data_IF_858529815254
#
_entry.id   IF_858529815254
#
_cell.length_a   1.000
_cell.length_b   1.000
_cell.length_c   1.000
_cell.angle_alpha   90.00
_cell.angle_beta   90.00
_cell.angle_gamma   90.00
#
_symmetry.space_group_name_H-M   'P 1'
#
loop_
_entity.id
_entity.type
_entity.pdbx_description
1 polymer ?
#
# COMPACT_ATOMS: atom_id res chain seq x y z
N UNK A 1 -23.24 2.23 -6.15
CA UNK A 1 -21.78 2.88 -6.58
C UNK A 1 -21.14 1.73 -5.63
N UNK A 2 -19.97 1.20 -5.97
CA UNK A 2 -18.86 -0.09 -5.42
C UNK A 2 -17.48 0.47 -5.02
N UNK A 3 -17.11 -0.02 -3.91
CA UNK A 3 -15.59 0.04 -3.72
C UNK A 3 -14.83 -1.29 -3.70
N UNK A 4 -14.17 -1.17 -4.77
CA UNK A 4 -13.17 -2.13 -5.30
C UNK A 4 -11.89 -1.89 -4.44
N UNK A 5 -11.01 -3.32 -4.25
CA UNK A 5 -10.00 -3.73 -3.13
C UNK A 5 -9.47 -5.15 -3.73
N UNK A 6 -8.07 -5.13 -4.41
CA UNK A 6 -7.25 -6.18 -5.05
C UNK A 6 -5.66 -6.22 -3.97
N UNK A 7 -5.38 -7.02 -3.38
CA UNK A 7 -4.30 -7.52 -2.98
C UNK A 7 -3.63 -8.91 -3.94
N UNK A 8 -2.39 -9.03 -3.35
CA UNK A 8 -1.12 -9.63 -3.83
C UNK A 8 -0.37 -9.95 -2.56
N UNK A 9 -0.25 -11.10 -2.07
CA UNK A 9 0.85 -11.91 -1.17
C UNK A 9 1.93 -12.41 -1.92
N UNK A 10 3.13 -11.89 -1.95
CA UNK A 10 4.50 -12.57 -2.72
C UNK A 10 5.44 -12.99 -2.19
N UNK A 11 6.25 -13.43 -2.62
CA UNK A 11 7.93 -13.86 -1.94
C UNK A 11 8.84 -12.39 -2.13
N UNK A 12 9.50 -12.40 -1.34
CA UNK A 12 10.10 -10.78 -1.87
C UNK A 12 11.63 -11.01 -0.68
N UNK A 13 12.78 -10.55 -1.26
CA UNK A 13 13.76 -10.16 -0.16
C UNK A 13 14.40 -8.56 -0.72
N UNK A 14 14.83 -7.94 0.83
CA UNK A 14 15.51 -6.63 0.09
C UNK A 14 17.14 -6.77 -0.38
N UNK A 15 17.77 -6.21 -1.40
CA UNK A 15 18.57 -5.66 -2.08
C UNK A 15 19.15 -4.14 -1.62
N UNK A 16 19.77 -3.65 -0.72
CA UNK A 16 20.14 -2.50 -0.46
C UNK A 16 18.73 -2.32 -0.26
N UNK A 17 18.48 -0.67 -0.57
CA UNK A 17 16.76 -0.04 -0.74
C UNK A 17 16.29 -0.30 -1.52
N UNK A 18 16.63 -1.62 -2.48
CA UNK A 18 15.54 -1.98 -3.32
C UNK A 18 14.46 -3.04 -2.50
N UNK A 19 13.43 -3.56 -3.12
CA UNK A 19 12.72 -4.76 -3.16
C UNK A 19 12.66 -5.63 -4.24
N UNK A 20 13.25 -7.13 -3.98
CA UNK A 20 12.81 -7.47 -5.20
C UNK A 20 11.67 -8.55 -5.02
N UNK A 21 10.17 -8.44 -5.73
CA UNK A 21 9.32 -9.05 -5.65
C UNK A 21 9.02 -10.29 -6.72
N UNK A 22 8.94 -11.52 -6.19
CA UNK A 22 8.52 -12.28 -7.26
C UNK A 22 6.84 -12.37 -7.74
N UNK A 23 7.11 -11.92 -8.72
CA UNK A 23 5.56 -11.65 -9.68
C UNK A 23 4.78 -13.22 -9.65
N UNK A 24 5.55 -14.03 -10.55
CA UNK A 24 5.75 -15.78 -10.89
C UNK A 24 6.33 -16.29 -10.32
N UNK A 25 6.84 -17.55 -10.80
CA UNK A 25 7.31 -18.44 -10.71
C UNK A 25 8.75 -17.93 -11.25
N UNK A 26 9.81 -17.51 -10.92
CA UNK A 26 10.98 -16.97 -11.25
C UNK A 26 11.19 -15.88 -12.59
N UNK A 27 10.00 -15.46 -12.08
CA UNK A 27 9.83 -13.85 -12.55
C UNK A 27 9.63 -12.94 -11.83
N UNK A 28 10.79 -11.69 -11.15
CA UNK A 28 10.76 -10.78 -10.10
C UNK A 28 10.71 -9.25 -10.88
N UNK A 29 10.13 -8.81 -9.85
CA UNK A 29 10.17 -7.04 -10.30
C UNK A 29 10.79 -6.59 -9.32
N UNK A 30 12.01 -5.57 -9.69
CA UNK A 30 12.54 -4.68 -8.67
C UNK A 30 11.63 -3.28 -8.31
N UNK A 31 11.55 -3.05 -7.03
CA UNK A 31 11.15 -1.79 -6.59
C UNK A 31 11.85 -1.01 -5.68
N UNK A 32 12.47 0.19 -6.49
CA UNK A 32 13.58 0.87 -6.06
C UNK A 32 13.07 2.00 -5.07
N UNK A 33 12.97 2.18 -3.67
CA UNK A 33 12.58 2.61 -2.23
C UNK A 33 13.39 3.92 -2.31
N UNK A 34 12.72 4.66 -1.91
CA UNK A 34 13.61 6.06 -0.96
C UNK A 34 13.91 6.28 0.13
N UNK A 35 15.37 6.14 0.84
CA UNK A 35 15.82 6.04 2.39
C UNK A 35 15.71 7.17 2.68
N UNK A 36 15.39 7.65 3.98
CA UNK A 36 15.16 8.78 4.45
C UNK A 36 16.17 9.40 4.18
N UNK A 37 16.37 10.85 4.31
CA UNK A 37 17.38 12.18 3.77
C UNK A 37 17.23 13.04 4.98
N UNK A 38 16.84 13.04 6.20
CA UNK A 38 15.88 14.49 7.11
C UNK A 38 16.88 13.40 8.21
N UNK A 39 17.94 14.43 9.05
CA UNK A 39 18.16 13.40 10.06
C UNK A 39 17.45 13.47 11.71
N UNK A 40 17.38 12.75 12.08
CA UNK A 40 16.85 12.57 13.32
C UNK A 40 17.84 13.28 14.44
N UNK A 41 16.66 13.87 15.31
CA UNK A 41 17.37 14.66 16.32
C UNK A 41 17.89 14.10 17.45
N UNK A 42 17.88 12.47 17.33
CA UNK A 42 18.08 10.82 18.53
C UNK A 42 19.34 10.38 17.80
N UNK A 43 19.85 10.75 16.54
CA UNK A 43 20.90 10.02 15.82
C UNK A 43 20.31 8.59 15.51
N UNK A 44 19.00 8.33 15.61
CA UNK A 44 18.13 7.01 14.88
C UNK A 44 18.93 7.14 13.63
N UNK A 45 18.74 5.73 12.47
CA UNK A 45 19.17 5.77 11.60
C UNK A 45 18.17 5.96 10.78
N UNK A 46 18.89 6.21 9.00
CA UNK A 46 17.86 6.53 8.47
C UNK A 46 16.71 5.05 8.30
N UNK A 47 15.78 5.24 7.48
CA UNK A 47 15.02 4.28 7.67
C UNK A 47 14.47 4.27 6.05
N UNK A 48 14.33 2.76 5.58
CA UNK A 48 13.70 2.56 4.24
C UNK A 48 12.57 1.51 4.26
N UNK A 49 11.54 1.47 3.46
CA UNK A 49 10.67 0.44 3.74
C UNK A 49 11.38 -1.01 3.54
N UNK A 50 12.79 -1.18 2.36
CA UNK A 50 13.19 -2.32 2.52
C UNK A 50 13.43 -2.61 3.79
N UNK A 51 14.09 -1.95 4.74
CA UNK A 51 14.50 -2.77 6.19
C UNK A 51 14.11 -3.43 6.90
N UNK A 52 12.18 -3.18 6.35
CA UNK A 52 11.40 -4.29 6.94
C UNK A 52 10.89 -5.71 6.25
N UNK A 53 11.82 -5.83 5.50
CA UNK A 53 11.86 -7.13 4.80
C UNK A 53 13.24 -7.86 4.27
N UNK A 54 13.25 -8.94 4.62
CA UNK A 54 14.22 -10.26 5.00
C UNK A 54 15.36 -9.79 4.24
N UNK A 55 16.79 -9.36 3.99
CA UNK A 55 17.36 -9.24 3.00
C UNK A 55 18.17 -10.61 2.20
N UNK A 56 18.18 -9.98 0.76
CA UNK A 56 18.56 -11.37 -0.15
C UNK A 56 19.43 -12.57 0.54
N UNK A 57 20.55 -11.59 1.13
CA UNK A 57 21.96 -12.56 1.75
C UNK A 57 21.65 -13.60 2.60
N UNK A 58 20.35 -13.51 3.05
CA UNK A 58 19.81 -14.39 4.11
C UNK A 58 19.80 -16.07 3.68
N UNK A 59 19.48 -15.64 1.86
CA UNK A 59 18.98 -17.27 1.40
C UNK A 59 17.26 -17.60 1.98
N UNK A 60 16.50 -17.03 2.37
CA UNK A 60 15.46 -17.40 3.30
C UNK A 60 14.38 -15.64 2.12
N UNK A 61 13.29 -16.82 1.52
CA UNK A 61 12.61 -15.70 1.21
C UNK A 61 11.42 -14.90 2.24
N UNK A 62 11.21 -13.82 2.53
CA UNK A 62 10.40 -12.80 2.74
C UNK A 62 8.52 -13.35 2.38
N UNK A 63 7.87 -12.60 2.88
CA UNK A 63 6.55 -11.90 2.62
C UNK A 63 6.05 -10.84 2.65
N UNK A 64 5.73 -10.05 1.32
CA UNK A 64 5.34 -8.66 1.40
C UNK A 64 3.86 -8.83 0.68
N UNK A 65 2.80 -7.67 1.38
CA UNK A 65 1.55 -7.65 0.47
C UNK A 65 2.00 -6.86 -0.20
N UNK A 66 0.86 -6.31 -1.82
CA UNK A 66 1.01 -5.44 -2.26
C UNK A 66 -0.38 -5.07 -2.22
N UNK A 67 -1.19 -4.27 -2.67
CA UNK A 67 -2.85 -3.71 -2.85
C UNK A 67 -3.46 -2.51 -3.51
N UNK A 68 -4.25 -2.35 -3.88
CA UNK A 68 -5.00 -1.48 -4.51
C UNK A 68 -6.36 -1.62 -4.43
N UNK A 69 -6.90 -0.12 -3.98
CA UNK A 69 -8.09 0.07 -3.87
C UNK A 69 -8.76 1.16 -4.69
N UNK A 70 -9.99 0.95 -4.98
CA UNK A 70 -10.96 2.17 -5.65
C UNK A 70 -12.14 2.38 -5.52
N UNK A 71 -12.64 3.42 -6.12
CA UNK A 71 -14.36 3.45 -5.92
C UNK A 71 -14.41 3.50 -7.56
N UNK A 72 -15.91 3.91 -7.54
CA UNK A 72 -16.81 3.72 -8.81
C UNK A 72 -16.12 4.83 -9.44
N UNK A 73 -15.91 5.08 -10.47
CA UNK A 73 -15.25 6.04 -11.52
C UNK A 73 -16.74 7.31 -11.81
N UNK A 74 -18.16 6.46 -12.10
CA UNK A 74 -18.99 7.15 -12.00
C UNK A 74 -19.29 8.65 -11.26
N UNK A 75 -18.47 7.80 -10.12
CA UNK A 75 -18.76 9.45 -8.87
C UNK A 75 -18.25 10.45 -9.01
N UNK A 76 -16.94 10.41 -9.66
CA UNK A 76 -16.33 11.56 -9.59
C UNK A 76 -16.98 12.71 -11.08
N UNK A 77 -17.72 12.11 -11.47
CA UNK A 77 -18.57 12.87 -12.46
C UNK A 77 -20.33 13.49 -11.70
N UNK A 78 -20.16 13.16 -10.70
CA UNK A 78 -21.38 13.50 -10.07
C UNK A 78 -21.11 15.08 -9.84
N UNK A 79 -22.63 15.89 -9.83
CA UNK A 79 -22.88 17.29 -9.53
C UNK A 79 -21.37 18.00 -9.92
N UNK A 80 -21.42 18.02 -11.19
CA UNK A 80 -20.07 18.54 -11.57
C UNK A 80 -20.40 20.36 -11.89
N UNK A 81 -21.85 20.27 -11.78
CA UNK A 81 -22.74 22.00 -11.90
C UNK A 81 -23.12 22.23 -10.51
N UNK A 82 -22.93 22.01 -9.73
CA UNK A 82 -22.68 22.18 -8.51
C UNK A 82 -21.26 22.03 -7.02
N UNK A 83 -20.32 22.86 -7.85
CA UNK A 83 -19.17 22.57 -6.86
C UNK A 83 -18.96 22.54 -5.74
N UNK A 84 -20.29 22.63 -4.59
CA UNK A 84 -19.98 22.28 -3.21
C UNK A 84 -20.72 20.59 -3.05
N UNK A 85 -21.43 20.35 -3.75
CA UNK A 85 -21.64 18.97 -4.01
C UNK A 85 -20.72 18.30 -4.50
N UNK A 86 -20.21 18.26 -5.59
CA UNK A 86 -19.00 17.66 -6.45
C UNK A 86 -17.88 17.69 -5.10
N UNK A 87 -17.59 18.66 -4.37
CA UNK A 87 -16.64 18.83 -3.38
C UNK A 87 -16.55 17.37 -2.26
N UNK A 88 -18.05 17.73 -1.71
CA UNK A 88 -18.76 16.53 -0.90
C UNK A 88 -18.35 15.47 -1.20
N UNK A 89 -18.68 14.94 -2.81
CA UNK A 89 -18.97 13.51 -3.27
C UNK A 89 -17.08 13.24 -3.44
N UNK A 90 -16.00 14.18 -3.90
CA UNK A 90 -14.98 13.60 -4.04
C UNK A 90 -14.51 13.55 -2.42
N UNK A 91 -14.83 14.18 -1.52
CA UNK A 91 -14.17 13.97 -0.22
C UNK A 91 -14.97 12.71 0.82
N UNK A 92 -15.85 12.31 -0.02
CA UNK A 92 -16.83 10.86 0.60
C UNK A 92 -16.00 9.67 -0.09
N UNK A 93 -15.66 9.99 -1.23
CA UNK A 93 -15.11 8.84 -2.12
C UNK A 93 -13.73 9.08 -1.68
N UNK A 94 -12.90 9.46 -1.51
CA UNK A 94 -11.56 9.54 -0.67
C UNK A 94 -11.59 8.59 0.49
N UNK A 95 -12.53 8.69 1.65
CA UNK A 95 -13.17 8.37 2.89
C UNK A 95 -13.12 6.86 2.38
N UNK A 96 -14.01 6.81 1.78
CA UNK A 96 -14.58 4.79 0.76
C UNK A 96 -13.97 4.26 0.75
N UNK A 97 -12.43 4.83 -0.56
CA UNK A 97 -11.12 4.30 -0.68
C UNK A 97 -10.24 3.82 0.55
N UNK A 98 -10.44 4.78 0.90
CA UNK A 98 -9.08 4.68 2.25
C UNK A 98 -9.94 3.88 3.36
N UNK A 99 -11.28 3.48 3.80
CA UNK A 99 -12.11 2.79 4.90
C UNK A 99 -12.00 1.85 4.11
N UNK A 100 -12.68 1.46 2.95
CA UNK A 100 -12.12 -0.21 1.80
C UNK A 100 -10.87 -0.97 2.40
N UNK A 101 -9.29 0.12 2.26
CA UNK A 101 -8.29 -0.54 2.16
C UNK A 101 -8.30 -0.80 3.61
N UNK A 102 -8.81 -0.16 4.80
CA UNK A 102 -8.53 -0.26 6.15
C UNK A 102 -9.29 -1.84 6.39
N UNK A 103 -10.43 -1.83 5.90
CA UNK A 103 -11.38 -2.77 5.92
C UNK A 103 -10.48 -4.24 5.38
N UNK A 104 -9.81 -4.38 4.02
CA UNK A 104 -8.92 -4.83 3.58
C UNK A 104 -7.64 -5.32 4.06
N UNK A 105 -7.03 -4.58 4.79
CA UNK A 105 -6.14 -5.09 5.74
C UNK A 105 -6.28 -5.73 6.82
N UNK A 106 -7.33 -5.28 7.28
CA UNK A 106 -7.57 -6.09 8.58
C UNK A 106 -8.05 -7.71 8.22
N UNK A 107 -8.74 -7.72 6.76
CA UNK A 107 -8.99 -9.12 6.37
C UNK A 107 -7.73 -9.89 5.88
N UNK A 108 -6.45 -8.96 5.81
CA UNK A 108 -5.21 -9.66 5.05
C UNK A 108 -4.78 -10.10 6.26
N UNK A 109 -4.61 -9.23 7.55
CA UNK A 109 -3.83 -9.90 8.84
C UNK A 109 -4.76 -11.02 9.77
N UNK A 110 -6.21 -10.98 9.08
CA UNK A 110 -7.20 -11.91 9.92
C UNK A 110 -6.48 -13.15 9.52
N UNK A 111 -7.00 -13.40 8.48
CA UNK A 111 -7.52 -14.08 7.36
C UNK A 111 -6.35 -14.82 6.26
N UNK A 112 -6.09 -13.64 5.25
CA UNK A 112 -5.51 -13.98 3.94
C UNK A 112 -3.91 -14.06 4.12
N UNK A 113 -3.35 -13.83 5.00
CA UNK A 113 -1.96 -13.45 5.39
C UNK A 113 -1.95 -14.41 7.03
N UNK A 114 -3.13 -13.97 7.64
CA UNK A 114 -3.13 -14.68 9.37
C UNK A 114 -2.14 -14.46 9.99
N UNK A 115 -1.36 -13.74 10.36
CA UNK A 115 -0.55 -13.30 10.94
C UNK A 115 -1.20 -12.48 12.59
N UNK A 116 -2.31 -12.70 12.36
CA UNK A 116 -3.10 -11.01 13.37
C UNK A 116 -4.45 -12.21 14.23
N UNK A 117 -5.02 -13.29 13.61
CA UNK A 117 -5.74 -14.04 13.97
C UNK A 117 -6.29 -13.34 15.19
N UNK A 118 -5.98 -13.38 16.03
CA UNK A 118 -6.92 -13.12 17.51
C UNK A 118 -7.31 -11.46 17.78
N UNK A 119 -6.54 -11.01 16.39
CA UNK A 119 -7.13 -9.25 16.50
C UNK A 119 -8.39 -9.28 16.71
N UNK A 120 -8.29 -8.24 18.15
CA UNK A 120 -10.15 -7.39 17.90
C UNK A 120 -9.46 -6.03 18.28
N UNK A 121 -9.79 -4.99 17.81
CA UNK A 121 -9.40 -3.34 17.19
C UNK A 121 -10.68 -2.81 17.27
N UNK A 122 -10.45 -2.13 18.06
CA UNK A 122 -12.01 -1.02 17.85
C UNK A 122 -11.17 0.16 16.89
N UNK A 123 -12.48 0.72 16.12
CA UNK A 123 -12.16 2.00 14.96
C UNK A 123 -11.05 3.02 16.00
N UNK A 124 -10.87 3.39 17.24
CA UNK A 124 -10.23 3.71 18.27
C UNK A 124 -8.78 3.43 17.93
N UNK A 125 -8.47 2.15 17.97
CA UNK A 125 -7.38 1.16 17.79
C UNK A 125 -6.75 1.27 16.44
N UNK A 126 -7.84 1.00 15.30
CA UNK A 126 -7.12 1.30 13.66
C UNK A 126 -6.81 2.88 13.37
N UNK A 127 -7.71 3.49 14.24
CA UNK A 127 -7.06 5.13 13.49
C UNK A 127 -5.99 5.22 14.39
N UNK A 128 -5.14 4.89 15.53
CA UNK A 128 -3.75 5.51 15.86
C UNK A 128 -3.03 3.58 15.76
N UNK A 129 -3.44 3.22 14.72
CA UNK A 129 -2.73 1.98 13.78
C UNK A 129 -2.03 0.98 14.87
N UNK A 130 -2.89 0.70 16.19
CA UNK A 130 -2.64 -0.26 17.39
C UNK A 130 -2.03 -2.25 16.58
N UNK A 131 -2.14 -2.10 14.86
CA UNK A 131 -2.20 -3.82 13.88
C UNK A 131 -0.90 -3.87 14.49
N UNK A 132 -0.55 -5.01 14.14
CA UNK A 132 0.41 -5.30 13.74
C UNK A 132 0.95 -5.20 12.31
N UNK A 133 2.23 -4.77 11.88
CA UNK A 133 2.80 -4.42 10.39
C UNK A 133 2.12 -3.28 10.14
N UNK A 134 2.71 -2.63 8.86
CA UNK A 134 2.76 -1.46 8.37
C UNK A 134 1.97 -1.75 6.70
N UNK A 135 1.40 -0.80 6.84
CA UNK A 135 0.46 -0.37 5.13
C UNK A 135 1.02 1.03 4.56
N UNK A 136 2.23 1.46 3.81
CA UNK A 136 2.63 2.72 3.57
C UNK A 136 2.01 1.97 2.12
N UNK A 137 1.25 3.52 1.68
CA UNK A 137 0.60 3.58 0.57
C UNK A 137 1.78 4.86 -0.29
N UNK A 138 1.18 4.59 -1.62
CA UNK A 138 2.14 5.76 -2.28
C UNK A 138 1.76 6.88 -2.22
N UNK A 139 2.67 8.45 -2.48
CA UNK A 139 2.38 9.12 -2.20
C UNK A 139 2.53 10.24 -0.87
N UNK A 140 2.84 9.19 -0.01
CA UNK A 140 2.76 9.45 1.45
C UNK A 140 4.33 9.37 1.65
N UNK A 141 4.86 9.86 2.82
CA UNK A 141 6.12 10.31 3.52
C UNK A 141 7.20 9.28 3.10
N UNK A 142 6.48 7.72 3.75
CA UNK A 142 7.09 6.59 3.70
C UNK A 142 7.52 5.93 2.04
N UNK A 143 6.64 6.25 1.19
CA UNK A 143 6.62 5.77 -0.37
C UNK A 143 6.15 7.21 -1.37
N UNK A 144 7.26 8.00 -1.06
CA UNK A 144 6.62 9.48 -1.98
C UNK A 144 6.59 8.94 -3.75
N UNK A 145 7.04 8.54 -4.22
CA UNK A 145 7.84 7.80 -5.24
C UNK A 145 6.30 7.34 -6.08
N UNK A 146 5.64 8.29 -6.70
CA UNK A 146 4.43 7.99 -7.53
C UNK A 146 4.43 6.84 -8.74
N UNK A 147 6.05 6.73 -9.42
CA UNK A 147 6.36 5.88 -10.55
C UNK A 147 6.33 4.23 -9.52
N UNK A 148 6.52 4.13 -8.77
CA UNK A 148 5.65 2.81 -8.16
C UNK A 148 4.51 2.54 -8.22
N UNK A 149 3.54 3.27 -8.76
CA UNK A 149 2.04 2.80 -9.27
C UNK A 149 2.24 1.85 -10.26
N UNK A 150 3.05 2.25 -11.10
CA UNK A 150 3.26 1.25 -12.71
C UNK A 150 4.19 -0.29 -12.15
N UNK A 151 4.99 -0.13 -11.24
CA UNK A 151 4.94 -1.54 -10.82
C UNK A 151 3.95 -1.91 -10.10
N UNK A 152 3.48 -1.67 -9.56
CA UNK A 152 2.77 -2.25 -8.27
C UNK A 152 0.73 -2.75 -9.57
N UNK A 153 1.05 -1.44 -10.74
CA UNK A 153 -0.03 -1.64 -12.18
C UNK A 153 0.48 -3.56 -12.29
N UNK A 154 1.99 -3.64 -12.94
CA UNK A 154 2.32 -4.40 -13.41
C UNK A 154 2.25 -5.88 -12.45
N UNK A 155 1.99 -5.53 -11.10
CA UNK A 155 2.21 -7.09 -9.99
C UNK A 155 0.54 -7.00 -9.87
N UNK A 156 -0.10 -6.52 -9.54
CA UNK A 156 -1.64 -6.60 -9.55
C UNK A 156 -2.53 -6.86 -10.84
N UNK A 157 -2.04 -5.85 -11.39
CA UNK A 157 -3.38 -5.99 -13.03
C UNK A 157 -4.14 -4.94 -12.28
N UNK A 158 -4.46 -3.80 -11.80
CA UNK A 158 -5.25 -2.71 -11.23
C UNK A 158 -6.46 -2.46 -12.17
N UNK A 159 -6.45 -2.84 -13.71
CA UNK A 159 -7.32 -2.78 -14.92
C UNK A 159 -8.17 -3.51 -13.78
N UNK A 160 -8.35 -4.18 -13.29
CA UNK A 160 -9.63 -5.49 -12.72
C UNK A 160 -10.60 -4.80 -11.98
N UNK A 161 -10.00 -3.65 -11.02
CA UNK A 161 -10.74 -3.24 -9.96
C UNK A 161 -11.35 -1.59 -10.46
N UNK A 162 -10.48 -0.98 -12.13
CA UNK A 162 -11.07 0.03 -12.86
C UNK A 162 -10.30 1.17 -12.60
N UNK A 163 -8.79 0.59 -11.91
CA UNK A 163 -8.11 1.89 -11.62
C UNK A 163 -6.88 1.78 -13.31
N UNK A 164 -6.95 2.81 -13.90
CA UNK A 164 -6.28 3.02 -15.00
C UNK A 164 -4.70 4.31 -14.61
N UNK A 165 -3.51 4.38 -14.84
CA UNK A 165 -2.60 5.17 -14.29
C UNK A 165 -2.49 5.78 -15.65
N UNK A 166 -2.34 7.10 -15.80
CA UNK A 166 -1.87 8.62 -16.87
C UNK A 166 -0.19 8.24 -16.90
N UNK A 167 0.52 8.97 -17.71
CA UNK A 167 1.70 8.48 -17.92
C UNK A 167 2.44 8.77 -16.81
N UNK A 168 2.21 10.00 -15.92
CA UNK A 168 2.91 10.05 -14.66
C UNK A 168 2.68 9.69 -13.54
N UNK A 169 2.20 8.64 -13.94
CA UNK A 169 1.64 7.47 -12.95
C UNK A 169 0.84 7.91 -11.27
N UNK A 170 -0.02 8.75 -11.97
CA UNK A 170 -1.37 8.89 -11.52
C UNK A 170 -2.86 8.39 -11.66
N UNK A 171 -3.78 7.97 -10.61
CA UNK A 171 -4.21 6.95 -10.61
C UNK A 171 -5.45 7.51 -10.91
N UNK A 172 -6.36 7.03 -12.02
CA UNK A 172 -7.81 7.33 -12.35
C UNK A 172 -8.80 6.33 -12.10
N UNK A 173 -9.81 5.74 -11.23
CA UNK A 173 -10.34 7.54 -10.60
C UNK A 173 -9.74 7.96 -9.55
N UNK A 174 -9.39 9.46 -9.40
CA UNK A 174 -8.49 10.12 -8.26
C UNK A 174 -8.57 9.38 -7.07
N UNK A 175 -10.00 8.92 -6.34
CA UNK A 175 -10.30 8.01 -5.08
C UNK A 175 -9.65 7.25 -5.28
N UNK A 176 -8.51 6.74 -5.61
CA UNK A 176 -7.72 5.39 -5.54
C UNK A 176 -6.71 5.32 -4.25
N UNK A 177 -6.28 4.24 -3.76
CA UNK A 177 -5.22 4.07 -2.86
C UNK A 177 -4.41 2.71 -3.53
N UNK A 178 -3.24 2.50 -3.48
CA UNK A 178 -2.64 2.01 -3.78
C UNK A 178 -1.21 1.75 -2.84
N UNK A 179 -0.28 0.50 -2.70
CA UNK A 179 0.81 0.34 -1.81
C UNK A 179 1.43 -0.98 -1.85
N UNK A 180 2.08 -0.99 -0.33
CA UNK A 180 2.55 -2.30 0.34
C UNK A 180 2.39 -2.94 1.41
N UNK A 181 2.63 -3.70 1.65
CA UNK A 181 2.03 -4.19 3.17
C UNK A 181 3.20 -5.26 3.71
N UNK A 182 3.63 -4.88 4.94
CA UNK A 182 4.78 -5.71 5.87
C UNK A 182 4.41 -5.73 7.32
N UNK A 183 4.88 -7.54 7.48
CA UNK A 183 4.64 -7.70 9.01
C UNK A 183 5.56 -7.24 10.20
N UNK A 184 7.07 -7.26 9.42
CA UNK A 184 8.04 -7.00 10.70
C UNK A 184 8.40 -5.62 10.99
N UNK A 185 7.74 -5.47 12.28
CA UNK A 185 8.67 -3.84 12.94
C UNK A 185 10.10 -4.73 13.73
N UNK A 186 10.16 -6.52 13.78
CA UNK A 186 11.22 -6.89 14.58
C UNK A 186 12.53 -7.23 14.10
N UNK A 187 12.81 -6.87 12.81
CA UNK A 187 14.21 -6.64 12.11
C UNK A 187 15.24 -5.34 12.75
N UNK A 188 14.33 -4.13 13.09
CA UNK A 188 15.46 -3.45 13.37
C UNK A 188 15.90 -3.38 14.92
N UNK A 189 15.89 -4.58 15.43
CA UNK A 189 16.36 -4.46 17.05
C UNK A 189 18.02 -5.77 16.39
N UNK A 190 18.66 -5.64 15.89
CA UNK A 190 19.39 -6.02 15.58
C UNK A 190 20.99 -5.37 15.26
#
# INVERSE_FOLDING_TARGET
YEVKTIFKLCKANSDGDNLIIEKEKDRFITFPLLRQQTPKRDGSPFLCLSDFIRPISSGIPDTIGAFASSIDADMEGLYEQDPYKHLLVQTLSDRLAEAATEKMHEYVRKEAWGYAKDENLGIADLLVEKYQGIRPAVGYPSLPDQSVNFLLDELLDMKQIGISLTENGAMYPHASVCGLMSVSYTHLTL
#
